data_IF_294979730976
#
_entry.id   IF_294979730976
#
_cell.length_a   1.000
_cell.length_b   1.000
_cell.length_c   1.000
_cell.angle_alpha   90.00
_cell.angle_beta   90.00
_cell.angle_gamma   90.00
#
_symmetry.space_group_name_H-M   'P 1'
#
loop_
_entity.id
_entity.type
_entity.pdbx_description
1 polymer ?
#
# COMPACT_ATOMS: atom_id res chain seq x y z
N UNK A 1 -29.19 -22.29 0.14
CA UNK A 1 -28.37 -21.78 1.39
C UNK A 1 -27.08 -21.35 1.57
N UNK A 2 -26.99 -19.93 1.47
CA UNK A 2 -25.92 -18.96 1.34
C UNK A 2 -24.86 -19.11 2.96
N UNK A 3 -23.83 -19.69 3.01
CA UNK A 3 -22.95 -19.87 3.95
C UNK A 3 -22.84 -18.40 4.27
N UNK A 4 -22.96 -18.19 5.33
CA UNK A 4 -22.63 -16.75 6.06
C UNK A 4 -21.16 -16.55 5.73
N UNK A 5 -20.31 -16.09 4.91
CA UNK A 5 -19.12 -15.66 4.87
C UNK A 5 -18.49 -15.46 6.43
N UNK A 6 -18.00 -15.97 7.05
CA UNK A 6 -17.16 -15.67 8.47
C UNK A 6 -16.07 -14.65 7.92
N UNK A 7 -16.58 -13.20 9.12
CA UNK A 7 -15.78 -12.03 9.03
C UNK A 7 -14.20 -13.01 9.39
N UNK A 8 -12.65 -12.63 8.90
CA UNK A 8 -11.96 -12.82 9.76
C UNK A 8 -12.06 -11.97 11.15
N UNK A 9 -11.86 -13.34 12.60
CA UNK A 9 -12.56 -12.39 13.63
C UNK A 9 -10.69 -12.02 13.73
N UNK A 10 -9.99 -10.41 13.54
CA UNK A 10 -8.95 -9.98 14.20
C UNK A 10 -8.27 -10.34 14.94
N UNK A 11 -8.86 -10.58 15.99
CA UNK A 11 -8.54 -11.89 17.47
C UNK A 11 -7.23 -12.94 17.14
N UNK A 12 -7.25 -13.13 16.17
CA UNK A 12 -6.79 -14.65 15.11
C UNK A 12 -5.47 -14.16 14.97
N UNK A 13 -4.83 -12.94 14.31
CA UNK A 13 -3.76 -12.54 13.36
C UNK A 13 -3.05 -11.62 14.55
N UNK A 14 -2.93 -11.43 15.67
CA UNK A 14 -2.17 -10.18 15.98
C UNK A 14 -0.73 -9.90 15.48
N UNK A 15 0.06 -11.16 15.23
CA UNK A 15 1.10 -10.61 14.54
C UNK A 15 0.96 -10.40 12.83
N UNK A 16 0.25 -10.28 12.25
CA UNK A 16 0.35 -9.44 11.34
C UNK A 16 -0.28 -7.88 11.11
N UNK A 17 -0.69 -7.82 12.37
CA UNK A 17 -1.66 -6.29 12.74
C UNK A 17 -0.13 -5.46 12.69
N UNK A 18 -0.54 -4.19 11.41
CA UNK A 18 0.20 -2.87 11.57
C UNK A 18 -0.43 -1.85 11.52
N UNK A 19 0.48 -0.85 11.86
CA UNK A 19 -0.38 0.39 11.75
C UNK A 19 0.60 1.12 10.64
N UNK A 20 -0.06 1.60 10.16
CA UNK A 20 0.32 2.31 8.68
C UNK A 20 0.61 3.59 8.94
N UNK A 21 0.30 4.59 9.76
CA UNK A 21 0.37 5.69 10.34
C UNK A 21 1.93 6.02 10.76
N UNK A 22 1.56 5.07 11.82
CA UNK A 22 3.01 4.35 12.78
C UNK A 22 4.32 4.27 11.84
N UNK A 23 4.28 3.10 11.24
CA UNK A 23 4.96 2.64 10.42
C UNK A 23 5.99 3.74 9.64
N UNK A 24 4.95 4.44 8.68
CA UNK A 24 5.09 5.54 7.90
C UNK A 24 5.76 6.75 8.16
N UNK A 25 5.58 7.21 9.90
CA UNK A 25 6.03 7.98 11.02
C UNK A 25 7.91 7.85 11.18
N UNK A 26 7.89 6.43 11.37
CA UNK A 26 9.16 6.14 11.80
C UNK A 26 9.92 5.89 10.69
N UNK A 27 9.32 5.59 9.34
CA UNK A 27 10.46 5.86 8.55
C UNK A 27 10.41 7.36 7.84
N UNK A 28 10.04 8.20 7.88
CA UNK A 28 9.72 9.65 7.96
C UNK A 28 11.16 10.28 8.83
N UNK A 29 10.67 9.30 9.88
CA UNK A 29 11.45 9.86 11.35
C UNK A 29 13.05 9.16 11.04
N UNK A 30 13.33 8.17 10.58
CA UNK A 30 14.32 7.63 10.07
C UNK A 30 15.28 8.47 8.78
N UNK A 31 14.22 8.90 7.77
CA UNK A 31 14.89 9.58 6.94
C UNK A 31 15.08 10.95 7.26
N UNK A 32 14.19 11.46 8.13
CA UNK A 32 15.13 12.86 8.61
C UNK A 32 16.57 12.78 9.33
N UNK A 33 16.48 11.48 9.91
CA UNK A 33 17.60 11.51 10.90
C UNK A 33 18.95 11.01 10.10
N UNK A 34 18.67 10.60 8.98
CA UNK A 34 19.67 10.29 7.86
C UNK A 34 20.14 11.71 7.35
N UNK A 35 19.33 12.50 6.60
CA UNK A 35 19.38 13.97 6.27
C UNK A 35 19.92 14.76 7.12
N UNK A 36 19.51 14.99 7.95
CA UNK A 36 20.11 15.34 9.32
C UNK A 36 21.94 15.56 9.31
N UNK A 37 22.18 14.59 9.85
CA UNK A 37 23.65 13.80 10.07
C UNK A 37 24.17 14.31 8.44
N UNK A 38 23.67 14.23 7.26
CA UNK A 38 24.34 14.61 6.17
C UNK A 38 24.00 16.55 6.51
N UNK A 39 23.33 16.76 6.22
CA UNK A 39 23.58 18.51 6.89
C UNK A 39 24.66 19.21 7.67
N UNK A 40 24.54 17.74 8.69
CA UNK A 40 25.38 18.65 10.34
C UNK A 40 24.67 19.34 10.99
N UNK A 41 23.45 19.47 11.26
CA UNK A 41 22.25 20.01 11.75
C UNK A 41 21.15 19.46 11.61
N UNK A 42 19.95 19.58 13.14
CA UNK A 42 18.54 19.10 12.79
C UNK A 42 17.79 19.76 11.59
N UNK A 43 17.54 19.40 10.88
CA UNK A 43 16.46 19.69 9.52
C UNK A 43 15.03 20.02 9.94
N UNK A 44 14.67 19.14 11.20
CA UNK A 44 13.01 19.26 11.88
C UNK A 44 12.19 18.69 10.68
N UNK A 45 10.87 19.50 10.68
CA UNK A 45 9.85 19.52 9.77
C UNK A 45 9.72 19.23 8.43
N UNK A 46 10.80 20.04 8.17
CA UNK A 46 10.91 20.27 6.43
C UNK A 46 11.30 18.85 6.18
N UNK A 47 12.23 18.19 6.49
CA UNK A 47 12.41 16.87 5.94
C UNK A 47 11.47 16.02 6.33
N UNK A 48 10.67 16.00 7.25
CA UNK A 48 9.57 15.14 7.73
C UNK A 48 9.02 15.44 6.01
N UNK A 49 8.49 16.49 5.75
CA UNK A 49 7.34 16.65 4.52
C UNK A 49 7.97 16.54 3.54
N UNK A 50 9.58 16.50 3.23
CA UNK A 50 10.27 16.02 1.90
C UNK A 50 10.03 14.60 1.94
N UNK A 51 9.79 13.56 2.50
CA UNK A 51 9.90 12.69 2.89
C UNK A 51 8.39 12.22 2.29
N UNK A 52 7.07 13.18 2.96
CA UNK A 52 5.51 12.55 2.79
C UNK A 52 5.82 13.13 1.39
N UNK A 53 6.32 14.12 1.02
CA UNK A 53 5.82 14.59 -0.70
C UNK A 53 6.93 13.84 -1.60
N UNK A 54 7.59 13.02 -1.40
CA UNK A 54 8.53 12.15 -2.34
C UNK A 54 8.21 10.40 -2.17
N UNK A 55 7.85 10.37 -0.74
CA UNK A 55 8.15 8.49 -0.49
C UNK A 55 6.24 7.92 -0.11
N UNK A 56 5.46 8.65 0.46
CA UNK A 56 4.44 8.58 0.95
C UNK A 56 3.80 7.54 0.05
N UNK A 57 3.12 8.12 -0.65
CA UNK A 57 2.31 7.51 -1.75
C UNK A 57 3.24 5.93 -2.58
N UNK A 58 4.30 5.86 -2.24
CA UNK A 58 5.34 4.76 -2.98
C UNK A 58 4.99 3.86 -1.67
N UNK A 59 4.95 4.42 -0.30
CA UNK A 59 4.97 3.50 0.63
C UNK A 59 3.05 2.90 1.27
N UNK A 60 2.46 3.44 0.52
CA UNK A 60 1.26 3.46 0.69
C UNK A 60 0.67 2.43 -0.04
N UNK A 61 1.62 2.43 -1.58
CA UNK A 61 1.01 1.56 -2.64
C UNK A 61 1.43 0.40 -1.99
N UNK A 62 2.54 -0.07 -0.96
CA UNK A 62 3.60 -1.38 -1.23
C UNK A 62 2.31 -2.06 0.14
N UNK A 63 2.49 -1.13 1.26
CA UNK A 63 1.39 -1.39 2.24
C UNK A 63 0.27 -2.01 1.71
N UNK A 64 -0.83 -1.09 0.78
CA UNK A 64 -1.83 -1.85 0.05
C UNK A 64 -1.52 -3.10 -0.99
N UNK A 65 -0.43 -3.04 -1.17
CA UNK A 65 -0.34 -4.17 -1.92
C UNK A 65 0.13 -5.59 -1.07
N UNK A 66 0.74 -5.38 -0.25
CA UNK A 66 0.86 -6.53 1.31
C UNK A 66 -0.69 -6.71 1.66
N UNK A 67 -1.64 -6.01 2.22
CA UNK A 67 -2.96 -6.10 2.30
C UNK A 67 -3.50 -6.91 1.78
N UNK A 68 -3.70 -6.99 0.29
CA UNK A 68 -4.26 -7.42 -1.11
C UNK A 68 -3.92 -8.95 -1.10
N UNK A 69 -2.93 -9.12 -0.65
CA UNK A 69 -1.85 -10.08 -0.70
C UNK A 69 -2.34 -11.20 0.37
N UNK A 70 -2.45 -10.42 1.92
CA UNK A 70 -2.81 -11.19 2.41
C UNK A 70 -1.56 -11.30 3.47
N UNK A 71 -0.67 -10.55 3.23
CA UNK A 71 0.91 -10.76 4.04
C UNK A 71 0.43 -10.03 5.23
N UNK A 72 0.29 -9.07 5.27
CA UNK A 72 0.44 -7.62 6.39
C UNK A 72 -1.40 -7.00 6.22
N UNK A 73 -1.74 -7.50 7.79
CA UNK A 73 -2.69 -6.31 7.94
C UNK A 73 -2.57 -4.74 8.87
N UNK A 74 -2.63 -4.02 7.18
CA UNK A 74 -2.96 -2.89 7.94
C UNK A 74 -4.09 -2.34 8.17
N UNK A 75 -3.81 -1.61 9.49
CA UNK A 75 -4.88 -1.12 10.47
C UNK A 75 -5.79 0.07 9.55
N UNK A 76 -5.64 1.28 8.72
CA UNK A 76 -5.89 1.90 7.86
C UNK A 76 -6.84 1.71 6.99
N UNK A 77 -5.93 0.44 6.29
CA UNK A 77 -6.98 0.01 5.20
C UNK A 77 -8.42 -1.09 5.71
N UNK A 78 -9.38 -1.29 4.65
CA UNK A 78 -10.35 -1.64 4.62
C UNK A 78 -10.67 -3.54 5.09
N UNK A 79 -10.86 -3.94 5.51
CA UNK A 79 -11.25 -5.00 6.01
C UNK A 79 -11.28 -6.43 4.73
N UNK A 80 -12.25 -5.75 4.04
CA UNK A 80 -12.71 -6.63 3.38
C UNK A 80 -11.60 -7.02 1.79
N UNK A 81 -10.73 -6.17 1.74
CA UNK A 81 -9.94 -6.32 0.95
C UNK A 81 -8.45 -7.16 1.59
N UNK A 82 -8.23 -7.48 2.87
CA UNK A 82 -7.27 -8.17 3.50
C UNK A 82 -7.24 -9.15 2.71
N UNK A 83 -6.10 -10.15 1.57
CA UNK A 83 -5.91 -11.02 1.03
C UNK A 83 -7.41 -11.10 -0.02
N UNK A 84 -7.39 -10.07 -0.30
CA UNK A 84 -8.65 -9.94 -1.53
C UNK A 84 -7.65 -10.81 -2.63
N UNK A 85 -6.54 -10.63 -3.58
CA UNK A 85 -6.22 -11.49 -4.39
C UNK A 85 -5.94 -12.94 -4.38
N UNK A 86 -5.74 -13.30 -2.97
CA UNK A 86 -5.56 -15.35 -2.63
C UNK A 86 -6.97 -15.22 -3.35
N UNK A 87 -8.22 -14.34 -2.54
CA UNK A 87 -9.67 -15.18 -2.92
C UNK A 87 -10.14 -15.17 -3.69
N UNK A 88 -9.49 -14.09 -4.57
CA UNK A 88 -10.31 -13.89 -6.10
C UNK A 88 -9.20 -14.87 -7.24
N UNK A 89 -8.57 -14.49 -6.61
CA UNK A 89 -7.29 -15.53 -7.81
C UNK A 89 -6.66 -15.89 -7.87
N UNK A 90 -6.92 -17.31 -6.44
CA UNK A 90 -5.68 -18.16 -5.88
C UNK A 90 -5.27 -19.05 -7.12
N UNK A 91 -6.08 -19.66 -8.24
CA UNK A 91 -6.06 -20.43 -9.13
C UNK A 91 -5.44 -19.72 -10.41
N UNK A 92 -5.39 -18.18 -10.47
CA UNK A 92 -4.33 -17.65 -11.58
C UNK A 92 -3.39 -17.28 -11.64
N UNK A 93 -2.95 -18.27 -12.93
CA UNK A 93 -0.96 -18.41 -13.15
C UNK A 93 -0.84 -17.39 -13.58
N UNK A 94 -1.55 -16.32 -13.89
CA UNK A 94 -1.16 -14.82 -13.96
C UNK A 94 -1.00 -13.68 -13.17
N UNK A 95 -1.39 -13.78 -11.76
CA UNK A 95 -0.91 -13.34 -10.63
C UNK A 95 -0.11 -12.71 -10.02
N UNK A 96 0.94 -13.78 -10.08
CA UNK A 96 2.45 -13.85 -9.58
C UNK A 96 2.99 -13.21 -10.50
N UNK A 97 2.84 -13.26 -11.60
CA UNK A 97 3.72 -12.76 -12.84
C UNK A 97 3.52 -10.99 -12.60
N UNK A 98 2.02 -10.71 -12.60
CA UNK A 98 1.61 -9.49 -12.50
C UNK A 98 2.26 -8.96 -11.16
N UNK A 99 1.82 -9.09 -10.25
CA UNK A 99 2.72 -8.59 -8.65
C UNK A 99 3.77 -8.73 -8.69
N UNK A 100 4.79 -10.07 -9.26
CA UNK A 100 6.44 -9.72 -9.79
C UNK A 100 6.52 -8.14 -10.87
N UNK A 101 5.95 -8.18 -11.49
CA UNK A 101 5.45 -6.63 -11.96
C UNK A 101 5.53 -5.56 -11.58
N UNK A 102 4.27 -5.48 -10.69
CA UNK A 102 3.94 -4.34 -9.84
C UNK A 102 5.25 -3.60 -9.06
N UNK A 103 5.78 -4.82 -8.28
CA UNK A 103 7.31 -4.28 -7.63
C UNK A 103 8.01 -3.74 -8.76
N UNK A 104 8.09 -3.68 -10.23
CA UNK A 104 9.39 -2.97 -10.75
C UNK A 104 8.64 -1.79 -11.76
N UNK A 105 7.26 -2.01 -12.33
CA UNK A 105 6.59 -1.26 -12.96
C UNK A 105 5.84 -0.16 -12.21
N UNK A 106 6.12 1.02 -12.48
CA UNK A 106 5.25 2.34 -11.92
C UNK A 106 3.74 2.35 -11.52
N UNK A 107 3.20 1.85 -13.23
CA UNK A 107 1.89 1.95 -13.52
C UNK A 107 0.87 0.82 -13.98
N UNK A 108 -0.11 0.69 -13.70
CA UNK A 108 -0.84 0.17 -14.31
C UNK A 108 -0.67 -0.24 -15.76
N UNK A 109 -0.63 1.20 -16.44
CA UNK A 109 -0.53 0.92 -17.89
C UNK A 109 0.97 0.66 -18.56
N UNK A 110 1.58 0.50 -17.55
CA UNK A 110 2.88 -0.12 -18.22
C UNK A 110 2.77 -1.53 -17.85
N UNK A 111 1.71 -2.20 -17.04
CA UNK A 111 1.93 -3.45 -16.75
C UNK A 111 0.78 -3.71 -18.17
N UNK A 112 0.04 -3.17 -18.32
CA UNK A 112 -1.02 -3.44 -19.62
C UNK A 112 -0.16 -3.66 -20.98
N UNK A 113 0.93 -2.62 -21.08
CA UNK A 113 1.69 -2.65 -22.53
C UNK A 113 2.48 -3.80 -22.24
N UNK A 114 3.18 -4.14 -20.93
CA UNK A 114 3.69 -5.35 -20.93
C UNK A 114 3.12 -6.67 -21.26
N UNK A 115 2.07 -6.79 -20.36
CA UNK A 115 0.91 -8.13 -20.61
C UNK A 115 0.64 -8.25 -22.51
N UNK A 116 0.62 -6.89 -23.12
CA UNK A 116 0.14 -7.33 -24.62
C UNK A 116 0.92 -8.16 -25.22
N UNK A 117 2.26 -7.95 -24.54
CA UNK A 117 3.49 -8.66 -25.42
C UNK A 117 3.60 -9.95 -25.06
N UNK A 118 3.31 -10.30 -24.26
CA UNK A 118 3.65 -11.56 -23.13
C UNK A 118 2.65 -12.39 -23.20
N UNK A 119 1.32 -11.85 -22.90
CA UNK A 119 0.09 -12.65 -22.73
C UNK A 119 -0.89 -12.90 -23.73
N UNK A 120 -1.49 -13.33 -24.36
CA UNK A 120 -2.51 -13.94 -25.25
C UNK A 120 -4.04 -13.16 -25.24
N UNK A 121 -4.62 -12.80 -25.90
CA UNK A 121 -5.81 -11.70 -26.01
C UNK A 121 -6.96 -12.47 -24.65
N UNK A 122 -7.07 -13.76 -24.84
CA UNK A 122 -8.19 -14.68 -23.89
C UNK A 122 -7.64 -14.35 -22.30
N UNK A 123 -6.27 -14.51 -22.45
CA UNK A 123 -5.46 -14.04 -20.70
C UNK A 123 -5.47 -12.36 -20.54
N UNK A 124 -5.84 -11.68 -21.68
CA UNK A 124 -5.89 -10.27 -20.92
C UNK A 124 -7.11 -9.40 -20.34
N UNK A 125 -7.80 -10.08 -20.55
CA UNK A 125 -9.65 -10.39 -19.80
C UNK A 125 -9.31 -10.73 -18.45
N UNK A 126 -8.55 -11.16 -17.92
CA UNK A 126 -8.10 -11.98 -16.10
C UNK A 126 -7.13 -10.68 -15.97
N UNK A 127 -5.95 -10.48 -16.66
CA UNK A 127 -5.22 -9.37 -16.80
C UNK A 127 -5.90 -7.91 -15.80
N UNK A 128 -6.76 -7.85 -16.24
CA UNK A 128 -7.77 -6.60 -16.33
C UNK A 128 -8.36 -6.66 -15.35
N UNK A 129 -9.25 -7.65 -15.39
CA UNK A 129 -9.57 -8.01 -13.67
C UNK A 129 -8.71 -8.27 -12.53
N UNK A 130 -8.02 -8.53 -12.50
CA UNK A 130 -6.77 -8.10 -12.11
C UNK A 130 -6.24 -7.01 -11.36
N UNK A 131 -6.10 -5.69 -12.33
CA UNK A 131 -5.35 -4.74 -12.42
C UNK A 131 -7.03 -3.71 -11.77
N UNK A 132 -7.81 -4.02 -11.80
CA UNK A 132 -9.65 -3.54 -11.38
C UNK A 132 -9.24 -4.23 -9.71
N UNK A 133 -9.18 -5.31 -9.30
CA UNK A 133 -9.50 -5.94 -8.16
C UNK A 133 -7.99 -5.29 -7.34
N UNK A 134 -6.75 -4.37 -8.04
CA UNK A 134 -5.34 -4.01 -7.52
C UNK A 134 -6.29 -2.41 -7.02
N UNK A 135 -6.75 -1.66 -7.78
CA UNK A 135 -7.01 -0.96 -7.83
C UNK A 135 -6.36 0.01 -7.29
N UNK A 136 -5.26 0.51 -7.74
CA UNK A 136 -3.92 0.75 -6.95
C UNK A 136 -3.75 2.43 -6.89
N UNK A 137 -4.36 3.03 -7.67
CA UNK A 137 -5.03 4.28 -8.07
C UNK A 137 -6.28 4.68 -6.74
N UNK A 138 -7.21 3.88 -6.28
CA UNK A 138 -8.30 4.12 -5.06
C UNK A 138 -7.49 4.18 -3.91
N UNK A 139 -6.70 4.44 -3.84
CA UNK A 139 -5.58 3.78 -2.39
C UNK A 139 -5.30 5.43 -1.92
N UNK A 140 -5.58 6.35 -1.48
CA UNK A 140 -5.54 7.90 -1.55
C UNK A 140 -5.84 7.99 0.29
N UNK A 141 -5.22 7.33 0.96
CA UNK A 141 -5.05 8.06 2.61
C UNK A 141 -4.32 9.15 2.99
N UNK A 142 -4.66 9.69 3.70
CA UNK A 142 -3.25 11.00 3.96
C UNK A 142 -2.82 10.83 5.19
N UNK A 143 -1.61 11.53 4.70
CA UNK A 143 -0.83 11.20 5.54
C UNK A 143 -1.00 12.14 6.94
N UNK A 144 -1.25 11.05 8.46
CA UNK A 144 -1.58 12.26 9.61
C UNK A 144 -1.04 12.78 10.48
N UNK A 145 0.63 12.31 10.17
CA UNK A 145 1.29 13.35 10.84
C UNK A 145 2.39 13.98 9.81
N UNK A 146 1.03 14.74 9.24
CA UNK A 146 1.88 15.61 8.25
C UNK A 146 2.66 16.79 9.42
N UNK A 147 3.43 17.47 9.48
CA UNK A 147 3.38 18.45 10.63
C UNK A 147 2.43 19.75 10.76
N UNK A 148 1.74 20.14 9.40
CA UNK A 148 0.67 21.18 9.50
C UNK A 148 -0.85 20.67 10.31
N UNK A 149 -0.92 19.26 9.44
CA UNK A 149 -2.40 18.66 10.29
C UNK A 149 -2.05 18.49 11.92
N UNK A 150 -0.56 18.14 12.42
CA UNK A 150 -0.48 18.15 13.97
C UNK A 150 -0.81 19.62 14.36
N UNK A 151 -0.18 20.47 14.14
CA UNK A 151 0.02 21.56 14.87
C UNK A 151 -1.50 22.02 14.51
N UNK A 152 -2.73 22.13 13.92
CA UNK A 152 -3.96 22.51 13.59
C UNK A 152 -4.48 21.56 14.78
N UNK A 153 -4.45 20.55 15.16
CA UNK A 153 -4.76 19.72 15.84
C UNK A 153 -4.66 20.15 17.06
N UNK A 154 -3.49 20.41 17.29
CA UNK A 154 -3.01 20.77 18.88
C UNK A 154 -3.50 22.29 19.15
N UNK A 155 -3.74 23.12 17.94
CA UNK A 155 -4.28 24.61 18.23
C UNK A 155 -5.78 24.26 18.97
N UNK A 156 -6.40 23.26 18.50
CA UNK A 156 -7.74 23.42 18.97
C UNK A 156 -7.70 22.62 20.23
N UNK A 157 -7.36 21.90 20.83
CA UNK A 157 -7.33 21.33 22.11
C UNK A 157 -6.72 22.38 23.27
#
# INVERSE_FOLDING_TARGET
MTAARSKPTFSIFPELQRSLQLCGREEANRFKWIRSEQAGYDLGDPAIREWIYLHWNGFLRHAWLEHLQGKVYWLELQETDFGLLQREFQNSPLLNPILDRLIVLKENLDIILWAQEVFTRDQMDEVIDILEALNVNACRLKCEFEPDLQRALFAVA
#
